data_IF_569912136783
#
_entry.id   IF_569912136783
#
_cell.length_a   1.000
_cell.length_b   1.000
_cell.length_c   1.000
_cell.angle_alpha   90.00
_cell.angle_beta   90.00
_cell.angle_gamma   90.00
#
_symmetry.space_group_name_H-M   'P 1'
#
loop_
_entity.id
_entity.type
_entity.pdbx_description
1 polymer ?
#
# COMPACT_ATOMS: atom_id res chain seq x y z
N UNK A 1 5.43 21.62 14.95
CA UNK A 1 4.32 20.80 16.19
C UNK A 1 4.47 19.31 15.61
N UNK A 2 4.54 18.63 14.73
CA UNK A 2 4.62 17.10 14.36
C UNK A 2 6.18 16.67 14.17
N UNK A 3 7.05 17.73 14.41
CA UNK A 3 8.63 17.24 13.82
C UNK A 3 9.20 16.34 14.83
N UNK A 4 8.85 15.99 16.30
CA UNK A 4 9.28 14.80 17.07
C UNK A 4 8.21 13.76 16.67
N UNK A 5 6.50 13.94 16.65
CA UNK A 5 5.90 12.67 16.48
C UNK A 5 6.66 12.02 15.36
N UNK A 6 6.73 12.88 14.08
CA UNK A 6 7.07 12.08 12.84
C UNK A 6 8.22 11.27 12.94
N UNK A 7 9.19 11.69 13.57
CA UNK A 7 10.62 11.22 13.70
C UNK A 7 10.35 9.85 14.51
N UNK A 8 8.98 10.19 15.71
CA UNK A 8 8.91 8.85 16.66
C UNK A 8 8.27 7.78 15.55
N UNK A 9 7.47 8.24 14.76
CA UNK A 9 6.42 7.25 13.63
C UNK A 9 7.34 6.43 12.74
N UNK A 10 8.86 7.16 12.52
CA UNK A 10 9.35 6.47 11.36
C UNK A 10 9.98 5.57 12.23
N UNK A 11 10.76 5.26 13.44
CA UNK A 11 10.99 4.35 13.59
C UNK A 11 10.52 2.80 13.72
N UNK A 12 8.95 2.99 13.83
CA UNK A 12 8.21 2.16 13.49
C UNK A 12 7.47 2.15 12.09
N UNK A 13 7.43 2.92 11.23
CA UNK A 13 7.01 2.69 10.03
C UNK A 13 7.87 2.70 8.88
N UNK A 14 7.32 1.88 8.13
CA UNK A 14 8.74 1.06 6.63
C UNK A 14 7.72 1.23 5.31
N UNK A 15 8.25 1.58 4.18
CA UNK A 15 8.04 1.01 3.13
C UNK A 15 7.79 -0.54 2.81
N UNK A 16 7.34 -0.72 2.02
CA UNK A 16 7.13 -1.83 0.98
C UNK A 16 7.05 -1.54 -0.37
N UNK A 17 8.17 -1.71 -0.86
CA UNK A 17 8.14 -1.57 -2.52
C UNK A 17 7.49 -2.59 -3.08
N UNK A 18 7.13 -2.38 -4.18
CA UNK A 18 6.90 -3.25 -5.62
C UNK A 18 7.84 -2.85 -6.58
N UNK A 19 7.86 -4.47 -7.12
CA UNK A 19 7.85 -3.93 -8.96
C UNK A 19 7.10 -5.07 -9.78
N UNK A 20 6.16 -4.34 -10.84
CA UNK A 20 5.68 -5.53 -11.40
C UNK A 20 6.36 -5.10 -12.78
N UNK A 21 6.23 -6.15 -13.59
CA UNK A 21 6.44 -6.15 -15.14
C UNK A 21 5.14 -6.76 -15.83
N UNK A 22 4.44 -5.86 -16.65
CA UNK A 22 4.19 -6.05 -18.06
C UNK A 22 4.17 -7.01 -19.21
N UNK A 23 3.63 -8.15 -19.62
CA UNK A 23 3.94 -8.67 -20.43
C UNK A 23 4.15 -8.03 -21.94
N UNK A 24 4.13 -6.99 -22.10
CA UNK A 24 4.87 -5.56 -22.82
C UNK A 24 6.10 -5.27 -22.86
N UNK A 25 6.42 -5.90 -21.60
CA UNK A 25 7.75 -5.46 -20.73
C UNK A 25 7.99 -3.86 -20.10
N UNK A 26 6.67 -3.29 -19.88
CA UNK A 26 6.99 -2.16 -18.94
C UNK A 26 7.32 -2.45 -17.41
N UNK A 27 7.71 -2.02 -17.03
CA UNK A 27 8.19 -2.49 -15.60
C UNK A 27 7.91 -1.19 -14.69
N UNK A 28 6.75 -1.45 -13.70
CA UNK A 28 6.21 -0.28 -13.07
C UNK A 28 6.43 -0.48 -11.74
N UNK A 29 7.27 0.86 -11.06
CA UNK A 29 7.37 0.79 -9.30
C UNK A 29 6.63 0.73 -8.74
N UNK A 30 6.28 0.53 -7.59
CA UNK A 30 5.08 0.93 -6.65
C UNK A 30 5.39 0.64 -5.29
N UNK A 31 5.11 1.61 -4.37
CA UNK A 31 4.78 1.79 -2.66
C UNK A 31 3.99 1.73 -2.18
N UNK A 32 4.05 1.34 -0.89
CA UNK A 32 2.66 0.54 -0.11
C UNK A 32 3.42 1.32 1.73
N UNK A 33 2.97 1.36 2.51
CA UNK A 33 2.94 1.53 4.12
C UNK A 33 2.89 0.83 4.64
N UNK A 34 3.50 0.03 6.01
CA UNK A 34 3.18 -0.83 7.09
C UNK A 34 3.66 0.39 7.93
N UNK A 35 3.38 -0.12 9.64
CA UNK A 35 3.95 -0.36 10.63
C UNK A 35 4.15 -1.26 11.76
N UNK A 36 4.86 -1.31 12.46
CA UNK A 36 5.43 -2.17 13.52
C UNK A 36 4.34 -2.33 14.55
N UNK A 37 3.90 -3.19 15.27
CA UNK A 37 2.85 -2.74 16.76
C UNK A 37 3.99 -3.58 17.91
N UNK A 38 4.95 -4.38 17.82
CA UNK A 38 5.62 -4.93 18.63
C UNK A 38 7.20 -4.83 18.27
N UNK A 39 8.00 -5.44 19.05
CA UNK A 39 9.73 -6.43 18.63
C UNK A 39 9.26 -7.66 18.39
N UNK A 40 8.51 -8.14 18.21
CA UNK A 40 8.32 -9.86 17.55
C UNK A 40 7.97 -9.86 15.72
N UNK A 41 8.02 -8.68 15.07
CA UNK A 41 7.84 -9.33 13.38
C UNK A 41 6.09 -9.11 12.68
N UNK A 42 5.76 -8.43 14.55
CA UNK A 42 4.03 -8.02 13.79
C UNK A 42 3.58 -6.49 13.24
N UNK A 43 3.60 -6.86 11.97
CA UNK A 43 3.08 -5.39 11.01
C UNK A 43 1.47 -5.18 10.72
N UNK A 44 0.82 -3.86 11.07
CA UNK A 44 -0.42 -3.53 10.58
C UNK A 44 0.23 -2.32 9.01
N UNK A 45 -0.79 -3.17 8.23
CA UNK A 45 -1.08 -2.55 6.55
C UNK A 45 -2.65 -2.53 5.92
N UNK A 46 -2.86 -2.05 5.10
CA UNK A 46 -4.33 -2.46 4.51
C UNK A 46 -3.97 -3.95 3.93
N UNK A 47 -5.67 -4.22 4.00
CA UNK A 47 -5.92 -5.55 3.39
C UNK A 47 -5.37 -5.91 2.19
N UNK A 48 -5.87 -4.60 0.77
CA UNK A 48 -5.15 -4.49 -0.30
C UNK A 48 -3.51 -4.46 -0.86
N UNK A 49 -3.02 -4.05 0.18
CA UNK A 49 -1.42 -4.01 0.47
C UNK A 49 -0.90 -5.35 0.73
N UNK A 50 -1.58 -5.77 1.50
CA UNK A 50 -1.47 -7.52 2.38
C UNK A 50 -1.89 -8.51 1.56
N UNK A 51 -2.57 -8.60 -0.18
CA UNK A 51 -3.21 -9.37 -1.04
C UNK A 51 -1.82 -9.53 -2.14
N UNK A 52 -1.19 -8.34 -1.88
CA UNK A 52 0.73 -8.09 -2.90
C UNK A 52 1.28 -9.35 -2.53
N UNK A 53 1.52 -9.84 -1.47
CA UNK A 53 2.26 -10.96 -1.04
C UNK A 53 1.62 -12.30 -1.67
N UNK A 54 0.54 -12.82 -1.32
CA UNK A 54 0.00 -13.98 -1.85
C UNK A 54 0.31 -13.69 -3.53
N UNK A 55 -0.65 -12.55 -3.96
CA UNK A 55 -0.52 -12.26 -5.19
C UNK A 55 0.71 -12.56 -6.04
N UNK A 56 1.25 -12.16 -5.43
CA UNK A 56 3.04 -12.17 -6.42
C UNK A 56 3.75 -13.66 -6.41
N UNK A 57 3.66 -14.76 -5.11
CA UNK A 57 3.11 -16.16 -5.57
C UNK A 57 2.55 -16.39 -7.21
N UNK A 58 1.34 -16.03 -7.00
CA UNK A 58 -0.08 -16.92 -8.25
C UNK A 58 1.06 -16.28 -9.55
N UNK A 59 0.93 -15.04 -9.70
CA UNK A 59 1.26 -13.84 -10.72
C UNK A 59 2.82 -14.85 -11.20
N UNK A 60 3.69 -14.76 -10.13
CA UNK A 60 4.74 -15.83 -10.80
C UNK A 60 4.84 -16.80 -10.50
N UNK A 61 3.87 -17.78 -10.49
CA UNK A 61 3.98 -18.77 -10.41
C UNK A 61 3.46 -18.97 -12.19
N UNK A 62 2.52 -18.46 -12.20
CA UNK A 62 1.50 -18.49 -14.01
C UNK A 62 2.37 -18.01 -14.65
N UNK A 63 3.22 -17.52 -14.44
CA UNK A 63 3.90 -16.89 -15.11
C UNK A 63 5.58 -17.96 -15.62
N UNK A 64 5.91 -18.11 -14.76
CA UNK A 64 6.66 -19.19 -14.89
C UNK A 64 6.17 -20.37 -15.58
N UNK A 65 4.69 -20.99 -15.74
CA UNK A 65 3.92 -22.20 -16.56
C UNK A 65 4.07 -21.96 -17.75
N UNK A 66 3.69 -20.65 -17.71
CA UNK A 66 4.15 -19.66 -19.83
C UNK A 66 4.98 -19.80 -20.31
N UNK A 67 6.38 -19.51 -19.35
CA UNK A 67 7.68 -19.66 -19.91
C UNK A 67 8.04 -20.89 -20.31
N UNK A 68 7.98 -22.16 -19.36
CA UNK A 68 8.00 -23.30 -19.50
C UNK A 68 6.86 -23.78 -20.79
N UNK A 69 5.99 -23.58 -21.39
CA UNK A 69 5.07 -24.00 -22.47
C UNK A 69 5.45 -22.96 -23.49
N UNK A 70 5.65 -21.65 -23.94
CA UNK A 70 6.67 -21.67 -24.25
C UNK A 70 8.00 -22.18 -25.18
N UNK A 71 8.47 -22.50 -24.30
CA UNK A 71 9.85 -22.87 -24.19
C UNK A 71 9.86 -24.10 -24.96
N UNK A 72 8.67 -25.15 -24.71
CA UNK A 72 8.73 -26.27 -25.33
C UNK A 72 8.25 -26.07 -27.11
N UNK A 73 7.91 -24.97 -27.76
CA UNK A 73 7.17 -24.98 -28.54
C UNK A 73 7.83 -24.71 -30.18
N UNK A 74 7.49 -25.89 -30.72
CA UNK A 74 8.93 -25.59 -31.83
C UNK A 74 9.13 -24.25 -32.88
N UNK A 75 10.51 -23.74 -32.75
CA UNK A 75 10.70 -22.94 -33.25
C UNK A 75 10.65 -22.80 -35.02
N UNK A 76 9.49 -23.54 -35.36
CA UNK A 76 9.53 -23.35 -37.05
C UNK A 76 8.47 -22.32 -37.73
N UNK A 77 7.81 -22.41 -38.61
CA UNK A 77 7.01 -21.26 -39.53
C UNK A 77 5.77 -21.24 -38.43
N UNK A 78 5.09 -22.38 -37.85
CA UNK A 78 4.20 -22.15 -36.62
C UNK A 78 4.37 -21.48 -35.54
N UNK A 79 5.74 -21.31 -35.34
CA UNK A 79 5.85 -20.83 -34.23
C UNK A 79 4.71 -19.33 -33.13
N UNK A 80 4.95 -18.63 -34.47
CA UNK A 80 3.85 -17.29 -33.95
C UNK A 80 2.32 -17.52 -34.08
N UNK A 81 1.81 -18.97 -34.38
CA UNK A 81 0.40 -19.06 -34.04
C UNK A 81 0.73 -20.36 -32.91
N UNK A 82 1.49 -20.59 -32.63
CA UNK A 82 1.34 -21.31 -31.31
C UNK A 82 1.71 -20.38 -30.38
N UNK A 83 2.39 -19.26 -30.19
CA UNK A 83 2.25 -18.33 -28.84
C UNK A 83 1.12 -17.70 -28.67
N UNK A 84 0.59 -17.67 -29.98
CA UNK A 84 -0.69 -16.93 -29.79
C UNK A 84 -1.74 -17.95 -29.16
N UNK A 85 -1.92 -18.88 -29.54
CA UNK A 85 -2.98 -19.91 -28.88
C UNK A 85 -2.68 -19.74 -27.28
N UNK A 86 -0.92 -19.67 -26.88
CA UNK A 86 -0.35 -19.96 -25.73
C UNK A 86 -0.70 -18.71 -24.56
N UNK A 87 -0.79 -17.29 -25.50
CA UNK A 87 -1.58 -15.87 -24.81
C UNK A 87 -2.63 -16.20 -24.47
N UNK A 88 -3.48 -16.53 -25.91
CA UNK A 88 -4.59 -16.74 -25.43
C UNK A 88 -5.11 -17.64 -24.44
N UNK A 89 -4.88 -18.88 -24.51
CA UNK A 89 -4.90 -19.85 -23.00
C UNK A 89 -4.72 -18.90 -21.46
N UNK A 90 -3.31 -18.33 -21.45
CA UNK A 90 -3.32 -17.71 -20.07
C UNK A 90 -3.48 -16.16 -19.81
N UNK A 91 -4.45 -16.04 -21.27
CA UNK A 91 -5.39 -14.72 -21.32
C UNK A 91 -4.49 -13.19 -21.24
N UNK A 92 -2.80 -13.41 -21.15
CA UNK A 92 -2.19 -12.28 -21.52
C UNK A 92 -2.15 -11.80 -22.86
N UNK A 93 -2.13 -9.98 -22.78
CA UNK A 93 -2.41 -8.48 -23.68
C UNK A 93 -1.07 -8.04 -23.27
N UNK A 94 -0.68 -7.19 -23.71
CA UNK A 94 0.35 -6.30 -23.12
C UNK A 94 0.32 -5.57 -22.13
N UNK A 95 -0.77 -5.48 -21.49
CA UNK A 95 -0.66 -4.60 -20.10
C UNK A 95 -0.97 -5.63 -18.67
N UNK A 96 -1.15 -6.95 -19.42
CA UNK A 96 -1.30 -8.14 -18.33
C UNK A 96 0.30 -8.46 -17.05
N UNK A 97 -0.08 -7.60 -15.98
CA UNK A 97 0.80 -8.19 -14.95
C UNK A 97 1.59 -9.63 -14.89
N UNK A 98 2.71 -10.06 -15.34
CA UNK A 98 3.19 -11.25 -15.72
C UNK A 98 4.63 -11.27 -14.60
N UNK A 99 4.48 -10.71 -14.16
CA UNK A 99 5.44 -10.60 -12.50
C UNK A 99 5.36 -9.53 -11.45
N UNK A 100 5.24 -9.77 -10.08
CA UNK A 100 5.51 -9.09 -9.16
C UNK A 100 6.65 -9.42 -8.12
N UNK A 101 7.49 -8.64 -7.74
CA UNK A 101 8.31 -9.05 -6.61
C UNK A 101 8.24 -7.61 -5.58
N UNK A 102 8.07 -7.99 -3.87
CA UNK A 102 7.95 -7.09 -2.84
C UNK A 102 9.47 -7.25 -1.95
N UNK A 103 9.77 -5.89 -1.80
CA UNK A 103 10.68 -5.89 -0.80
C UNK A 103 10.39 -5.24 0.35
N UNK A 104 10.34 -5.84 1.93
CA UNK A 104 10.38 -4.77 3.07
C UNK A 104 11.38 -4.06 3.37
N UNK A 105 11.63 -2.92 3.21
CA UNK A 105 12.74 -2.33 3.32
C UNK A 105 13.25 -1.19 4.66
N UNK A 106 14.56 -2.15 5.16
CA UNK A 106 14.70 -1.83 6.27
C UNK A 106 13.67 -2.64 7.63
N UNK A 107 13.32 -3.65 7.18
CA UNK A 107 11.88 -4.21 8.29
C UNK A 107 13.16 -5.56 9.16
N UNK A 108 13.51 -6.24 8.09
CA UNK A 108 14.78 -7.58 9.17
C UNK A 108 16.02 -7.70 8.14
N UNK A 109 16.81 -8.22 8.94
CA UNK A 109 18.25 -8.77 7.99
C UNK A 109 17.55 -10.04 6.68
N UNK A 110 16.23 -10.97 7.25
CA UNK A 110 15.56 -11.52 6.17
C UNK A 110 14.62 -12.07 6.61
N UNK A 111 13.47 -12.61 5.44
CA UNK A 111 12.29 -13.15 6.16
C UNK A 111 12.16 -14.44 5.18
N UNK A 112 12.17 -14.85 6.16
CA UNK A 112 11.84 -16.82 5.99
C UNK A 112 10.08 -17.08 5.79
N UNK A 113 9.58 -16.13 6.29
CA UNK A 113 7.82 -16.33 6.42
C UNK A 113 6.99 -15.18 6.26
N UNK A 114 6.11 -15.07 5.78
CA UNK A 114 4.94 -13.98 6.39
C UNK A 114 3.85 -14.36 6.24
N UNK A 115 3.35 -14.81 7.35
CA UNK A 115 1.92 -14.86 7.98
C UNK A 115 0.82 -13.71 7.38
N UNK A 116 0.16 -13.90 6.76
CA UNK A 116 -1.11 -12.47 6.40
C UNK A 116 -2.50 -12.83 6.84
N UNK A 117 -2.98 -11.89 8.09
CA UNK A 117 -4.47 -12.02 8.33
C UNK A 117 -5.57 -10.60 8.17
N UNK A 118 -6.03 -11.15 7.41
CA UNK A 118 -6.96 -10.07 6.75
C UNK A 118 -8.49 -10.31 7.39
N UNK A 119 -8.83 -8.75 7.63
CA UNK A 119 -10.37 -8.35 8.20
C UNK A 119 -10.76 -8.85 7.27
N UNK A 120 -12.14 -9.42 7.68
CA UNK A 120 -13.23 -9.70 6.73
C UNK A 120 -13.93 -7.99 5.93
N UNK A 121 -13.96 -7.54 6.98
CA UNK A 121 -14.87 -6.14 6.54
C UNK A 121 -14.18 -5.38 5.90
N UNK A 122 -13.14 -4.78 6.88
CA UNK A 122 -12.47 -3.50 6.67
C UNK A 122 -10.99 -3.75 6.30
N UNK A 123 -10.33 -2.91 5.29
CA UNK A 123 -9.42 -2.46 4.83
C UNK A 123 -7.73 -2.61 5.63
N UNK A 124 -7.91 -4.00 6.27
CA UNK A 124 -7.27 -4.12 7.37
C UNK A 124 -6.75 -4.91 7.32
N UNK A 125 -4.73 -5.10 7.27
CA UNK A 125 -4.17 -6.84 7.61
C UNK A 125 -3.56 -6.72 8.61
N UNK A 126 -2.96 -7.99 9.28
CA UNK A 126 -2.23 -8.36 9.81
C UNK A 126 -0.80 -8.71 9.25
N UNK A 127 0.27 -8.30 9.12
CA UNK A 127 1.56 -9.03 8.80
C UNK A 127 2.10 -9.70 9.72
N UNK A 128 2.94 -10.95 9.98
CA UNK A 128 3.07 -12.13 10.52
C UNK A 128 4.72 -12.54 9.65
N UNK A 129 6.12 -11.80 10.27
CA UNK A 129 7.19 -11.87 9.86
C UNK A 129 7.88 -13.19 10.61
N UNK A 130 8.33 -14.10 10.31
CA UNK A 130 9.25 -15.38 11.12
C UNK A 130 10.63 -15.32 10.13
N UNK A 131 11.33 -16.16 10.95
CA UNK A 131 13.30 -16.08 9.91
C UNK A 131 13.80 -15.30 9.91
N UNK A 132 13.51 -14.31 10.74
CA UNK A 132 14.58 -13.28 10.79
C UNK A 132 15.64 -12.98 12.27
N UNK A 133 16.65 -12.94 12.02
CA UNK A 133 17.80 -12.80 13.45
C UNK A 133 17.39 -11.51 13.28
N UNK A 134 17.45 -10.26 12.87
CA UNK A 134 18.17 -8.90 13.45
C UNK A 134 16.55 -8.13 13.07
N UNK A 135 16.05 -7.17 13.39
CA UNK A 135 14.82 -6.36 13.72
C UNK A 135 15.33 -5.09 13.14
N UNK A 136 15.60 -4.40 11.72
CA UNK A 136 16.19 -3.20 11.44
C UNK A 136 15.05 -1.78 11.75
N UNK A 137 13.71 -2.14 12.43
CA UNK A 137 12.86 -1.05 12.67
C UNK A 137 13.61 -0.54 14.52
N UNK A 138 12.86 0.62 15.18
CA UNK A 138 13.67 0.56 16.39
C UNK A 138 12.63 1.27 17.27
N UNK A 139 11.38 1.08 16.90
CA UNK A 139 10.59 0.77 17.86
C UNK A 139 8.83 0.34 17.22
N UNK A 140 8.07 0.69 17.94
CA UNK A 140 7.02 0.23 17.76
C UNK A 140 5.52 1.05 17.98
N UNK A 141 4.41 1.16 17.71
CA UNK A 141 3.33 1.72 17.33
C UNK A 141 2.96 1.93 18.89
N UNK A 142 2.10 3.03 19.95
CA UNK A 142 1.97 3.12 21.09
C UNK A 142 0.31 3.60 20.11
N UNK A 143 -0.43 2.95 20.50
CA UNK A 143 -1.95 3.03 20.56
C UNK A 143 -2.37 3.96 21.35
N UNK A 144 -3.37 4.71 21.19
CA UNK A 144 -4.21 5.52 22.42
C UNK A 144 -5.14 4.56 22.94
N UNK A 145 -5.09 4.12 24.35
CA UNK A 145 -6.09 3.86 25.32
C UNK A 145 -7.13 4.17 24.93
N UNK A 146 -8.35 5.36 25.26
CA UNK A 146 -9.32 5.57 25.28
C UNK A 146 -10.05 6.76 23.80
N UNK A 147 -10.50 5.99 23.04
CA UNK A 147 -10.75 6.42 21.60
C UNK A 147 -11.89 7.25 22.36
N UNK A 148 -12.28 7.96 23.17
CA UNK A 148 -13.43 9.12 23.68
C UNK A 148 -12.73 10.76 22.93
N UNK A 149 -11.47 10.65 23.16
CA UNK A 149 -10.87 11.72 22.30
C UNK A 149 -10.61 11.87 21.27
N UNK A 150 -11.14 10.92 20.53
CA UNK A 150 -11.16 10.93 18.97
C UNK A 150 -12.62 11.94 18.66
N UNK A 151 -12.64 13.16 18.37
CA UNK A 151 -13.60 14.18 17.94
C UNK A 151 -13.21 14.88 16.96
N UNK A 152 -14.14 15.21 16.41
CA UNK A 152 -13.93 16.38 14.81
C UNK A 152 -13.53 17.69 15.34
N UNK A 153 -12.59 18.23 14.21
CA UNK A 153 -11.74 19.41 14.79
C UNK A 153 -10.44 18.78 15.07
N UNK A 154 -9.68 17.40 15.84
CA UNK A 154 -8.61 17.14 16.12
C UNK A 154 -7.56 17.04 15.21
N UNK A 155 -6.44 17.62 15.25
CA UNK A 155 -5.32 17.59 14.55
C UNK A 155 -4.81 16.57 14.31
N UNK A 156 -4.05 15.63 13.15
CA UNK A 156 -3.66 14.39 13.38
C UNK A 156 -2.52 14.68 11.99
N UNK A 157 -1.61 13.94 12.16
CA UNK A 157 -1.23 13.29 11.06
C UNK A 157 -0.53 11.97 10.88
N UNK A 158 -0.33 11.72 9.26
CA UNK A 158 -0.44 10.75 8.63
C UNK A 158 0.85 10.36 7.60
N UNK A 159 1.64 9.04 7.64
CA UNK A 159 3.15 9.04 7.39
C UNK A 159 2.94 7.90 6.95
N UNK A 160 3.39 7.79 5.39
CA UNK A 160 3.65 6.82 4.74
C UNK A 160 4.76 7.18 3.09
N UNK A 161 4.83 6.09 2.27
CA UNK A 161 6.11 6.46 1.56
C UNK A 161 5.34 6.40 0.01
N UNK A 162 4.38 7.38 -0.16
CA UNK A 162 3.88 7.44 -1.62
C UNK A 162 4.48 7.63 -2.94
N UNK A 163 5.89 7.93 -2.95
CA UNK A 163 6.72 8.64 -3.85
C UNK A 163 7.57 7.08 -4.51
N UNK A 164 7.78 5.95 -5.16
CA UNK A 164 8.15 4.80 -5.24
C UNK A 164 9.51 5.52 -6.49
N UNK A 165 10.67 6.41 -5.91
CA UNK A 165 11.78 6.82 -5.81
C UNK A 165 12.45 6.27 -5.89
N UNK A 166 12.62 4.63 -5.84
CA UNK A 166 14.00 3.57 -5.70
C UNK A 166 13.90 3.43 -7.42
N UNK A 167 15.66 3.22 -7.55
CA UNK A 167 15.75 2.41 -8.81
C UNK A 167 16.48 1.20 -8.43
N UNK A 168 16.75 0.55 -7.19
CA UNK A 168 17.58 -0.91 -6.90
C UNK A 168 17.07 -2.13 -7.80
N UNK A 169 16.07 -2.16 -8.98
CA UNK A 169 15.87 -2.65 -9.58
C UNK A 169 16.34 -3.22 -11.09
N UNK A 170 16.22 -4.49 -11.85
CA UNK A 170 16.72 -4.67 -13.43
C UNK A 170 15.52 -5.29 -14.08
N UNK A 171 15.71 -5.38 -15.42
CA UNK A 171 15.07 -7.02 -15.95
C UNK A 171 16.58 -7.78 -16.40
N UNK A 172 16.26 -9.03 -15.81
CA UNK A 172 17.65 -10.06 -16.43
C UNK A 172 16.97 -10.73 -17.40
N UNK A 173 17.45 -10.12 -18.80
CA UNK A 173 17.10 -10.98 -19.72
C UNK A 173 16.96 -12.04 -20.59
N UNK A 174 18.05 -12.50 -19.58
CA UNK A 174 18.59 -14.46 -19.66
C UNK A 174 17.74 -15.27 -19.01
N UNK A 175 17.41 -14.66 -17.84
CA UNK A 175 16.73 -15.46 -16.92
C UNK A 175 15.30 -14.83 -17.07
N UNK A 176 15.09 -14.00 -18.12
CA UNK A 176 13.57 -14.23 -18.04
C UNK A 176 12.92 -13.30 -16.99
N UNK A 177 13.65 -12.53 -16.24
CA UNK A 177 12.96 -12.47 -15.07
C UNK A 177 13.41 -10.66 -14.14
N UNK A 178 12.39 -9.89 -13.41
CA UNK A 178 12.77 -8.86 -12.72
C UNK A 178 13.41 -8.88 -11.65
N UNK A 179 14.33 -8.61 -10.80
CA UNK A 179 15.35 -8.63 -9.89
C UNK A 179 15.55 -7.20 -9.14
N UNK A 180 15.77 -7.51 -8.18
CA UNK A 180 16.21 -6.51 -6.64
C UNK A 180 17.78 -6.02 -6.94
N UNK A 181 18.50 -5.50 -7.00
CA UNK A 181 20.08 -4.96 -6.83
C UNK A 181 20.61 -4.35 -5.94
N UNK A 182 21.71 -4.27 -5.81
CA UNK A 182 22.50 -3.56 -4.53
C UNK A 182 23.05 -2.42 -4.85
N UNK A 183 22.79 -1.82 -6.26
CA UNK A 183 22.92 -1.18 -7.29
C UNK A 183 21.66 0.00 -7.30
N UNK A 184 21.82 0.85 -7.37
CA UNK A 184 20.69 2.12 -7.30
C UNK A 184 20.42 2.82 -6.02
N UNK A 185 19.18 3.68 -6.05
CA UNK A 185 18.81 4.48 -4.62
C UNK A 185 17.60 3.26 -4.30
N UNK A 186 17.99 2.90 -3.00
CA UNK A 186 16.91 1.48 -2.82
C UNK A 186 15.74 1.96 -1.41
N UNK A 187 15.70 3.49 -1.09
CA UNK A 187 14.44 4.06 -0.86
C UNK A 187 13.98 4.90 -0.95
N UNK A 188 12.57 4.87 -0.58
CA UNK A 188 11.58 6.12 -0.98
C UNK A 188 11.35 6.96 0.09
N UNK A 189 11.05 8.14 -0.07
CA UNK A 189 11.02 9.55 1.26
C UNK A 189 9.55 9.03 1.35
N UNK A 190 10.17 9.43 3.06
CA UNK A 190 8.74 9.72 3.72
C UNK A 190 8.01 10.92 3.63
N UNK A 191 6.84 10.49 3.39
CA UNK A 191 5.93 11.88 3.43
C UNK A 191 4.73 11.91 4.21
N UNK A 192 5.06 13.19 5.21
CA UNK A 192 3.81 13.22 6.10
C UNK A 192 2.41 14.48 6.04
N UNK A 193 1.67 14.33 6.13
CA UNK A 193 0.60 14.73 6.04
C UNK A 193 -0.87 14.85 7.03
N UNK A 194 -0.39 16.39 7.38
CA UNK A 194 -1.67 17.05 8.31
C UNK A 194 -2.80 16.89 8.13
N UNK A 195 -3.49 17.23 8.85
CA UNK A 195 -5.10 17.64 8.46
C UNK A 195 -6.17 17.63 9.92
N UNK A 196 -7.10 17.50 9.76
CA UNK A 196 -8.20 17.91 11.28
C UNK A 196 -9.11 16.95 10.81
N UNK A 197 -9.86 15.85 11.64
CA UNK A 197 -10.74 15.27 11.64
C UNK A 197 -12.11 15.79 10.93
N UNK A 198 -12.80 15.47 10.13
CA UNK A 198 -13.82 16.15 9.44
C UNK A 198 -15.08 15.31 10.16
N UNK A 199 -15.32 14.04 9.95
CA UNK A 199 -16.29 13.01 10.18
C UNK A 199 -15.47 11.67 10.62
N UNK A 200 -16.35 10.93 11.71
CA UNK A 200 -16.30 9.45 11.99
C UNK A 200 -17.08 8.92 11.64
N UNK A 201 -16.55 7.55 10.83
CA UNK A 201 -18.05 6.70 10.00
C UNK A 201 -17.54 5.83 10.94
N UNK A 202 -19.35 5.54 11.05
CA UNK A 202 -19.80 4.18 11.69
C UNK A 202 -21.00 3.37 10.31
N UNK A 203 -21.56 2.44 11.02
CA UNK A 203 -22.49 1.72 10.22
C UNK A 203 -23.57 2.57 9.91
N UNK A 204 -24.35 2.08 9.46
CA UNK A 204 -25.60 2.82 9.26
C UNK A 204 -26.75 2.52 10.82
N UNK A 205 -26.29 1.86 12.17
CA UNK A 205 -27.03 2.56 13.56
C UNK A 205 -26.53 3.45 13.70
N UNK A 206 -24.84 3.98 13.62
CA UNK A 206 -24.04 5.00 14.18
C UNK A 206 -23.26 3.77 14.93
N UNK A 207 -22.98 3.08 15.23
CA UNK A 207 -21.88 2.07 15.96
C UNK A 207 -22.04 0.86 15.53
N UNK A 208 -20.63 0.18 15.28
CA UNK A 208 -19.17 0.96 16.13
C UNK A 208 -19.06 1.92 15.15
N UNK A 209 -18.05 2.64 15.57
CA UNK A 209 -17.48 3.69 14.78
C UNK A 209 -16.03 2.65 14.09
N UNK A 210 -15.80 2.78 12.87
CA UNK A 210 -15.24 2.01 11.79
C UNK A 210 -14.20 3.03 11.67
N UNK A 211 -14.02 4.27 10.99
CA UNK A 211 -13.31 4.96 10.22
C UNK A 211 -12.92 6.53 10.59
N UNK A 212 -12.18 6.82 10.29
CA UNK A 212 -11.83 8.30 10.41
C UNK A 212 -11.78 9.35 9.39
N UNK A 213 -12.29 10.01 9.28
CA UNK A 213 -12.11 11.22 7.76
C UNK A 213 -11.35 11.79 8.19
N UNK A 214 -10.03 12.67 7.13
CA UNK A 214 -9.39 13.54 7.23
C UNK A 214 -9.61 14.74 6.39
N UNK A 215 -9.61 15.55 6.90
CA UNK A 215 -9.72 16.76 5.95
C UNK A 215 -8.68 17.36 4.45
N UNK A 216 -7.81 16.29 4.92
CA UNK A 216 -6.83 15.85 3.88
C UNK A 216 -6.68 14.59 3.05
N UNK A 217 -6.62 14.80 1.40
CA UNK A 217 -6.42 13.28 1.18
C UNK A 217 -4.84 12.43 1.58
N UNK A 218 -5.40 11.45 1.15
CA UNK A 218 -3.81 10.40 0.96
C UNK A 218 -3.71 10.07 -0.01
N UNK A 219 -2.35 9.69 -0.24
CA UNK A 219 -1.96 9.48 -1.44
C UNK A 219 -1.47 8.00 -1.89
N UNK A 220 -1.47 7.80 -2.99
CA UNK A 220 -1.23 6.51 -3.12
C UNK A 220 -0.06 5.71 -2.69
N UNK A 221 0.32 5.36 -2.17
CA UNK A 221 1.75 4.67 -1.74
C UNK A 221 1.24 4.54 -0.02
N UNK A 222 0.64 5.74 0.52
CA UNK A 222 0.31 6.18 2.07
C UNK A 222 -0.40 4.95 2.51
N UNK A 223 -1.33 3.69 1.55
CA UNK A 223 -2.28 3.16 2.46
C UNK A 223 -1.14 1.97 3.24
N UNK A 224 -1.92 1.55 4.25
CA UNK A 224 -1.33 1.33 5.47
C UNK A 224 -0.52 2.02 6.49
N UNK A 225 -0.14 3.60 5.89
CA UNK A 225 0.53 4.49 7.41
C UNK A 225 -0.16 4.39 8.03
N UNK A 226 0.52 4.75 9.61
CA UNK A 226 -0.74 5.27 10.96
C UNK A 226 -1.14 6.52 10.41
N UNK A 227 -1.88 7.28 10.98
CA UNK A 227 -2.74 8.22 12.02
C UNK A 227 -1.98 8.56 12.80
N UNK A 228 -1.70 9.74 13.20
CA UNK A 228 -1.27 9.52 14.52
C UNK A 228 -1.23 11.25 15.39
N UNK A 229 -0.84 11.57 16.87
CA UNK A 229 -0.94 12.79 16.96
C UNK A 229 0.13 13.33 17.42
N UNK A 230 0.25 14.46 18.25
CA UNK A 230 1.87 14.87 18.04
C UNK A 230 2.45 14.59 19.19
N UNK A 231 2.27 13.54 19.49
CA UNK A 231 3.00 12.73 20.49
C UNK A 231 3.63 11.72 19.64
N UNK A 232 2.99 11.09 19.00
CA UNK A 232 3.34 9.95 17.75
C UNK A 232 2.15 8.71 18.19
N UNK A 233 1.36 9.27 18.91
CA UNK A 233 0.40 7.95 19.71
C UNK A 233 -0.64 7.88 18.23
N UNK A 234 -0.67 6.40 17.84
CA UNK A 234 -1.91 6.07 16.89
C UNK A 234 -2.90 6.06 17.36
N UNK A 235 -3.72 6.65 16.33
CA UNK A 235 -5.44 6.84 16.02
C UNK A 235 -5.99 5.84 15.37
N UNK A 236 -5.28 5.44 13.88
CA UNK A 236 -5.74 4.91 12.80
C UNK A 236 -4.54 4.69 11.82
N UNK A 237 -5.31 4.13 10.77
CA UNK A 237 -4.25 4.19 9.53
C UNK A 237 -5.09 3.93 8.43
N UNK A 238 -4.42 4.71 7.56
CA UNK A 238 -4.64 5.88 6.29
C UNK A 238 -4.64 4.28 5.59
N UNK A 239 -6.08 4.26 4.63
CA UNK A 239 -6.40 2.83 3.59
C UNK A 239 -6.88 3.67 2.26
N UNK A 240 -7.98 4.47 2.25
CA UNK A 240 -7.95 5.33 0.84
C UNK A 240 -8.31 6.73 0.72
N UNK A 241 -8.79 7.83 -0.24
CA UNK A 241 -8.87 8.62 -0.40
C UNK A 241 -10.34 8.52 -1.15
N UNK A 242 -11.13 9.41 -0.34
CA UNK A 242 -12.77 9.63 -1.04
C UNK A 242 -13.12 10.84 -1.89
N UNK A 243 -13.08 10.67 -3.44
CA UNK A 243 -13.78 12.00 -4.01
C UNK A 243 -15.23 12.68 -3.78
N UNK A 244 -15.36 14.01 -2.93
CA UNK A 244 -16.38 14.26 -2.94
C UNK A 244 -16.72 15.14 -4.11
N UNK A 245 -17.75 15.27 -5.08
CA UNK A 245 -18.06 15.88 -6.21
C UNK A 245 -18.93 17.35 -5.78
N UNK A 246 -18.46 18.66 -5.82
CA UNK A 246 -18.99 19.51 -5.64
C UNK A 246 -20.16 20.40 -6.36
N UNK A 247 -20.99 19.53 -7.50
CA UNK A 247 -21.99 20.01 -7.79
C UNK A 247 -21.90 20.89 -8.89
N UNK A 248 -20.57 21.23 -8.84
CA UNK A 248 -20.64 21.95 -10.20
C UNK A 248 -19.53 21.68 -11.42
N UNK A 249 -20.05 21.47 -12.41
CA UNK A 249 -19.01 20.84 -13.51
C UNK A 249 -18.65 21.98 -14.88
N UNK A 250 -17.75 21.81 -15.43
CA UNK A 250 -17.62 22.27 -16.92
C UNK A 250 -17.90 20.87 -17.30
N UNK A 251 -18.76 21.08 -18.33
CA UNK A 251 -19.22 19.49 -19.19
C UNK A 251 -18.50 20.38 -20.75
N UNK A 252 -17.88 19.82 -21.64
CA UNK A 252 -17.54 19.66 -22.95
C UNK A 252 -17.55 21.19 -23.35
N UNK A 253 -16.89 22.12 -22.63
CA UNK A 253 -16.22 23.22 -22.42
C UNK A 253 -15.28 23.30 -24.12
N UNK A 254 -15.41 23.79 -25.07
CA UNK A 254 -14.35 23.89 -25.78
C UNK A 254 -13.33 24.93 -25.89
N UNK A 255 -12.19 24.29 -26.16
CA UNK A 255 -10.90 25.15 -25.66
C UNK A 255 -9.70 25.00 -26.95
N UNK A 256 -8.92 26.35 -26.87
CA UNK A 256 -7.97 26.25 -27.75
C UNK A 256 -6.58 25.48 -27.33
N UNK A 257 -6.47 24.53 -28.13
CA UNK A 257 -5.15 23.91 -27.15
C UNK A 257 -4.06 23.08 -28.29
N UNK A 258 -2.92 24.02 -27.90
CA UNK A 258 -1.71 23.72 -29.20
C UNK A 258 -2.44 24.22 -30.49
N UNK A 259 -3.16 25.20 -30.88
CA UNK A 259 -3.85 25.77 -31.83
C UNK A 259 -4.81 24.53 -32.63
N UNK A 260 -4.97 23.96 -32.07
CA UNK A 260 -6.65 23.07 -31.85
C UNK A 260 -7.83 23.11 -30.84
N UNK A 261 -8.48 23.05 -31.39
CA UNK A 261 -10.06 22.92 -30.45
C UNK A 261 -10.61 21.38 -29.93
N UNK A 262 -10.48 21.69 -28.90
CA UNK A 262 -10.58 20.41 -27.96
C UNK A 262 -11.81 20.41 -27.22
N UNK A 263 -12.88 19.60 -26.96
CA UNK A 263 -13.41 19.35 -25.71
C UNK A 263 -12.79 19.08 -24.52
N UNK A 264 -13.27 19.72 -23.40
CA UNK A 264 -12.74 19.67 -22.11
C UNK A 264 -13.61 19.58 -21.28
N UNK A 265 -13.82 18.66 -20.37
CA UNK A 265 -14.83 18.85 -18.92
C UNK A 265 -13.93 18.31 -17.41
N UNK A 266 -14.34 19.66 -16.84
CA UNK A 266 -13.53 19.46 -15.07
C UNK A 266 -14.87 19.01 -14.33
N UNK A 267 -14.54 18.14 -13.53
CA UNK A 267 -15.52 18.04 -12.47
C UNK A 267 -14.74 18.25 -11.14
N UNK A 268 -15.09 19.39 -10.12
CA UNK A 268 -14.18 19.33 -8.95
C UNK A 268 -14.18 19.10 -8.20
N UNK A 269 -13.71 18.76 -7.22
CA UNK A 269 -13.88 17.25 -6.06
C UNK A 269 -13.12 18.20 -4.76
N UNK A 270 -13.72 17.62 -3.97
CA UNK A 270 -13.15 17.68 -2.65
C UNK A 270 -12.61 16.61 -2.22
N UNK A 271 -11.06 16.25 -1.77
CA UNK A 271 -10.54 15.36 -1.73
C UNK A 271 -10.56 15.01 -0.03
N UNK A 272 -10.92 13.83 0.59
CA UNK A 272 -10.61 13.84 1.67
C UNK A 272 -10.16 12.39 2.47
N UNK A 273 -9.05 12.34 3.23
CA UNK A 273 -8.74 11.07 3.90
C UNK A 273 -9.03 9.87 4.20
N UNK A 274 -9.25 9.00 4.04
CA UNK A 274 -10.11 7.26 5.21
C UNK A 274 -9.47 6.79 5.91
N UNK A 275 -9.50 6.92 7.09
CA UNK A 275 -8.27 5.75 7.93
C UNK A 275 -9.70 4.92 8.70
N UNK A 276 -8.90 3.63 8.94
CA UNK A 276 -9.34 2.65 9.79
C UNK A 276 -9.47 3.05 11.45
N UNK A 277 -10.46 3.46 12.50
CA UNK A 277 -10.16 3.77 13.49
C UNK A 277 -9.75 2.64 14.15
N UNK A 278 -8.61 3.35 15.47
CA UNK A 278 -7.77 2.67 16.18
C UNK A 278 -8.53 1.09 17.30
N UNK A 279 -9.51 1.80 17.47
CA UNK A 279 -10.25 0.45 18.20
C UNK A 279 -10.59 -0.77 17.48
N UNK A 280 -11.09 -0.75 16.43
CA UNK A 280 -10.96 -2.15 14.90
C UNK A 280 -9.37 -2.18 14.46
N UNK A 281 -8.56 -1.37 14.63
CA UNK A 281 -6.93 -2.09 14.98
C UNK A 281 -6.73 -2.95 16.23
N UNK A 282 -6.96 -2.59 17.37
CA UNK A 282 -7.04 -2.98 18.46
C UNK A 282 -8.03 -4.49 18.66
N UNK A 283 -8.80 -4.34 18.37
CA UNK A 283 -9.74 -5.57 18.41
C UNK A 283 -9.42 -6.55 17.58
N UNK A 284 -9.17 -6.29 16.15
CA UNK A 284 -8.35 -7.37 15.63
C UNK A 284 -7.09 -7.64 16.02
N UNK A 285 -6.00 -6.83 16.42
CA UNK A 285 -4.77 -7.56 17.00
C UNK A 285 -5.30 -8.51 17.93
N UNK A 286 -6.25 -8.20 18.64
CA UNK A 286 -6.84 -8.96 19.89
C UNK A 286 -7.10 -10.38 19.67
N UNK A 287 -8.21 -10.40 18.58
CA UNK A 287 -9.02 -11.65 17.88
C UNK A 287 -7.35 -12.52 17.30
N UNK A 288 -6.53 -12.00 17.06
CA UNK A 288 -4.87 -12.62 17.08
C UNK A 288 -4.20 -12.99 17.70
N UNK A 289 -4.31 -12.57 18.90
CA UNK A 289 -3.97 -12.63 20.30
C UNK A 289 -2.27 -12.08 20.08
N UNK A 290 -2.19 -10.80 19.51
CA UNK A 290 -1.17 -9.94 19.14
C UNK A 290 -0.77 -9.44 20.05
N UNK A 291 0.67 -8.92 20.78
CA UNK A 291 0.16 -7.89 21.76
C UNK A 291 0.74 -7.01 20.88
N UNK A 292 0.04 -5.49 21.93
CA UNK A 292 0.40 -4.14 20.97
C UNK A 292 0.46 -3.63 22.35
N UNK A 293 0.91 -2.39 22.02
CA UNK A 293 1.04 -1.31 23.57
C UNK A 293 0.00 0.37 23.78
N UNK A 294 -0.31 0.80 24.49
CA UNK A 294 -0.98 1.42 24.84
C UNK A 294 -0.75 2.94 25.09
N UNK A 295 -1.14 4.21 25.36
CA UNK A 295 -0.69 5.22 26.06
C UNK A 295 -0.95 4.83 27.85
N UNK A 296 -0.66 5.77 28.71
CA UNK A 296 -0.83 5.64 30.11
C UNK A 296 -2.02 6.99 30.11
N UNK A 297 -3.34 6.87 30.58
CA UNK A 297 -4.31 7.90 30.72
C UNK A 297 -3.68 8.99 30.85
#
# INVERSE_FOLDING_TARGET
MFEKAIETALQFTRPLHTITRSYGGLIMPGSSTLFFVNNHGMAITCKHVAQLIPGAENINKTYNNFREERNKLLKDGKFKRSLQGLEIKYKYHKESSIQLKNNFINCFDKIEQITVHTHPELDLAILVFKGFNEIKYQSHAKFIKTSSHIKQGKYLCRLGFPFPEYSNFKHDQDKDDIEWTQTGQASSPAFPIDGIITRLAANAQGQPITGIEMSTPGLRGQSGGPLFDTLGNVYGMQYATRHLHLGFDIRDKEILHAGEKKKVSNFPFLHVGLCVHVDRIKEFLQLHKIDFFETED
#
